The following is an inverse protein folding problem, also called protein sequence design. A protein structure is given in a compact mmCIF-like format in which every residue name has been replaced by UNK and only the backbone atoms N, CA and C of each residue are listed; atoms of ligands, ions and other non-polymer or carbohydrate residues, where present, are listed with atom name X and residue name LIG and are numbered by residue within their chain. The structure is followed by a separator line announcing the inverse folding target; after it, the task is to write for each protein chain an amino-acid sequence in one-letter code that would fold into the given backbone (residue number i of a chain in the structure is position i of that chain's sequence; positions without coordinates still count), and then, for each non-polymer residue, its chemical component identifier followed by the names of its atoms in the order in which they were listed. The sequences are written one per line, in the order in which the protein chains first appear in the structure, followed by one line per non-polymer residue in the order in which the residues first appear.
data_IF_722746183993
#
_entry.id   IF_722746183993
#
_cell.length_a   1.000
_cell.length_b   1.000
_cell.length_c   1.000
_cell.angle_alpha   90.00
_cell.angle_beta   90.00
_cell.angle_gamma   90.00
#
_symmetry.space_group_name_H-M   'P 1'
#
loop_
_entity.id
_entity.type
_entity.pdbx_description
1 polymer ?
#
# COMPACT_ATOMS: atom_id res chain seq x y z
N UNK A 1 1.06 -9.86 -14.27
CA UNK A 1 0.73 -8.99 -13.53
C UNK A 1 -0.77 -8.72 -13.54
N UNK A 2 -1.97 -9.74 -13.36
CA UNK A 2 -3.47 -9.78 -13.25
C UNK A 2 -3.85 -9.12 -12.24
N UNK A 3 -4.90 -7.90 -12.29
CA UNK A 3 -5.40 -7.21 -11.34
C UNK A 3 -7.13 -7.57 -10.81
N UNK A 4 -7.25 -7.61 -9.72
CA UNK A 4 -8.01 -8.29 -8.90
C UNK A 4 -9.10 -7.34 -8.08
N UNK A 5 -10.00 -6.26 -8.29
CA UNK A 5 -10.19 -5.08 -7.31
C UNK A 5 -11.71 -5.59 -6.81
N UNK A 6 -12.20 -4.93 -5.50
CA UNK A 6 -12.85 -5.48 -5.02
C UNK A 6 -13.77 -6.78 -4.49
N UNK A 7 -12.36 -7.72 -4.56
CA UNK A 7 -11.99 -9.00 -4.27
C UNK A 7 -12.89 -9.64 -2.72
N UNK A 8 -13.79 -10.72 -2.56
CA UNK A 8 -14.62 -10.86 -1.70
C UNK A 8 -14.05 -12.24 -1.97
N UNK A 9 -15.10 -13.03 -0.66
CA UNK A 9 -15.45 -14.11 -0.43
C UNK A 9 -16.07 -15.25 -1.85
N UNK A 10 -16.92 -14.22 -2.72
CA UNK A 10 -17.69 -15.21 -3.58
C UNK A 10 -16.76 -14.74 -5.06
N UNK A 11 -15.14 -14.44 -5.05
CA UNK A 11 -14.47 -14.08 -6.22
C UNK A 11 -13.38 -15.71 -6.04
N UNK A 12 -12.86 -16.09 -7.06
CA UNK A 12 -11.54 -17.14 -6.99
C UNK A 12 -10.91 -16.79 -7.77
N UNK A 13 -9.87 -17.67 -7.72
CA UNK A 13 -8.40 -16.94 -8.32
C UNK A 13 -7.89 -18.71 -9.20
N UNK A 14 -8.39 -18.59 -10.14
CA UNK A 14 -8.13 -20.08 -10.61
C UNK A 14 -6.14 -20.60 -10.88
N UNK A 15 -5.14 -19.60 -11.02
CA UNK A 15 -4.00 -19.80 -11.07
C UNK A 15 -3.65 -20.23 -9.53
N UNK A 16 -2.66 -21.19 -9.94
CA UNK A 16 -2.06 -21.98 -8.62
C UNK A 16 -0.82 -20.89 -8.16
N UNK A 17 -0.86 -19.60 -7.61
CA UNK A 17 0.43 -19.52 -7.14
C UNK A 17 0.20 -19.18 -5.62
N UNK A 18 1.30 -19.88 -4.94
CA UNK A 18 1.07 -20.35 -3.85
C UNK A 18 1.61 -19.68 -3.08
N UNK A 19 2.41 -18.91 -3.23
CA UNK A 19 2.68 -16.99 -2.13
C UNK A 19 2.11 -16.13 -1.95
N UNK A 20 2.05 -15.77 -1.25
CA UNK A 20 0.75 -14.92 -0.65
C UNK A 20 1.51 -13.64 0.29
N UNK A 21 1.88 -12.49 -0.68
CA UNK A 21 1.97 -11.32 0.53
C UNK A 21 1.26 -10.60 0.84
N UNK A 22 0.66 -10.20 1.87
CA UNK A 22 -0.30 -9.55 3.00
C UNK A 22 -0.15 -8.56 3.50
N UNK A 23 -0.65 -7.42 3.29
CA UNK A 23 -0.32 -6.16 4.08
C UNK A 23 -0.89 -5.03 3.54
N UNK A 24 -1.55 -3.99 4.18
CA UNK A 24 -1.90 -2.75 3.58
C UNK A 24 -1.47 -2.25 3.45
N UNK A 25 0.07 -2.03 2.77
CA UNK A 25 1.31 -1.13 2.18
C UNK A 25 0.98 0.15 1.45
N UNK A 26 0.89 1.02 2.61
CA UNK A 26 0.59 2.46 2.71
C UNK A 26 2.13 2.95 2.16
N UNK A 27 2.41 3.80 1.39
CA UNK A 27 3.24 4.09 0.81
C UNK A 27 4.47 3.03 0.38
N UNK A 28 3.84 1.44 0.28
CA UNK A 28 4.67 1.09 -0.07
C UNK A 28 6.85 0.70 0.25
N UNK A 29 6.40 1.55 1.77
CA UNK A 29 8.14 1.80 2.19
C UNK A 29 8.70 0.62 2.22
N UNK A 30 10.23 1.00 2.38
CA UNK A 30 11.40 -0.15 2.34
C UNK A 30 11.11 -1.27 3.34
N UNK A 31 10.62 -1.09 4.69
CA UNK A 31 9.69 -2.71 4.91
C UNK A 31 8.75 -3.12 4.37
N UNK A 32 7.96 -2.22 3.65
CA UNK A 32 6.71 -3.09 2.85
C UNK A 32 7.82 -3.75 1.49
N UNK A 33 8.68 -3.06 1.04
CA UNK A 33 9.53 -3.83 -0.29
C UNK A 33 10.49 -4.75 0.10
N UNK A 34 11.12 -4.99 1.20
CA UNK A 34 11.43 -5.83 1.72
C UNK A 34 11.13 -7.33 1.76
N UNK A 35 9.67 -6.99 2.33
CA UNK A 35 8.82 -8.24 2.34
C UNK A 35 8.42 -8.60 1.40
N UNK A 36 8.05 -8.06 0.61
CA UNK A 36 8.08 -8.09 -1.74
C UNK A 36 9.24 -8.39 -2.13
N UNK A 37 10.30 -8.20 -1.75
CA UNK A 37 11.68 -9.13 -2.30
C UNK A 37 11.73 -10.29 -1.34
N UNK A 38 11.81 -10.46 -0.18
CA UNK A 38 11.83 -11.84 0.22
C UNK A 38 11.10 -13.16 -0.41
N UNK A 39 9.56 -12.46 -0.73
CA UNK A 39 8.68 -12.93 -1.15
C UNK A 39 8.88 -13.54 -2.24
N UNK A 40 9.43 -12.55 -3.13
CA UNK A 40 10.25 -13.02 -4.44
C UNK A 40 10.68 -13.86 -4.57
N UNK A 41 12.36 -14.26 -3.46
CA UNK A 41 13.17 -14.22 -3.74
C UNK A 41 13.09 -16.41 -3.33
N UNK A 42 11.66 -16.39 -2.59
CA UNK A 42 11.24 -17.49 -2.04
C UNK A 42 10.28 -18.28 -3.37
N UNK A 43 9.66 -17.41 -4.36
CA UNK A 43 8.61 -18.30 -5.40
C UNK A 43 8.48 -16.83 -6.35
N UNK A 44 9.17 -17.33 -7.52
CA UNK A 44 8.69 -16.17 -8.59
C UNK A 44 7.22 -16.36 -9.06
N UNK A 45 6.24 -17.10 -8.76
CA UNK A 45 4.51 -16.85 -8.55
C UNK A 45 4.20 -16.64 -7.57
N UNK A 46 4.16 -15.15 -7.59
CA UNK A 46 3.50 -14.93 -6.19
C UNK A 46 2.31 -14.10 -6.17
N UNK A 47 1.55 -13.51 -5.19
CA UNK A 47 0.39 -12.73 -5.21
C UNK A 47 0.71 -11.85 -4.04
N UNK A 48 0.26 -10.49 -4.59
CA UNK A 48 0.07 -9.34 -3.43
C UNK A 48 -1.09 -8.92 -3.21
N UNK A 49 -1.56 -9.10 -1.95
CA UNK A 49 -2.66 -8.68 -1.44
C UNK A 49 -2.91 -7.78 -0.71
N UNK A 50 -3.69 -6.84 -0.74
CA UNK A 50 -4.02 -5.82 0.27
C UNK A 50 -5.46 -5.37 0.28
N UNK A 51 -6.16 -4.07 0.43
CA UNK A 51 -7.38 -3.82 0.77
C UNK A 51 -7.57 -2.38 -0.06
N UNK A 52 -8.60 -2.41 -0.87
CA UNK A 52 -9.11 -1.13 -1.33
C UNK A 52 -9.33 -0.31 -0.57
N UNK A 53 -9.55 0.33 0.79
CA UNK A 53 -9.69 0.87 1.80
C UNK A 53 -8.99 0.06 3.36
N UNK A 54 -8.02 1.36 3.18
CA UNK A 54 -7.16 0.50 4.36
C UNK A 54 -7.93 0.15 6.14
N UNK A 55 -7.82 -0.70 6.54
CA UNK A 55 -8.60 -0.62 7.80
C UNK A 55 -8.40 0.98 8.94
N UNK A 56 -7.26 1.48 9.00
CA UNK A 56 -6.99 2.47 9.68
C UNK A 56 -7.89 3.64 9.01
N UNK A 57 -8.43 3.72 7.66
CA UNK A 57 -8.87 4.77 6.84
C UNK A 57 -10.50 4.41 7.33
N UNK A 58 -10.57 3.15 6.68
CA UNK A 58 -12.37 2.71 7.05
C UNK A 58 -12.56 3.39 8.62
N UNK A 59 -12.08 2.80 9.77
CA UNK A 59 -12.33 3.21 10.85
C UNK A 59 -12.07 5.02 11.24
N UNK A 60 -11.14 5.66 10.85
CA UNK A 60 -11.16 6.79 10.61
C UNK A 60 -10.69 7.47 9.94
N UNK A 61 -11.53 8.35 9.18
CA UNK A 61 -12.20 9.07 8.16
C UNK A 61 -10.72 10.05 7.56
N UNK A 62 -10.15 10.64 8.97
CA UNK A 62 -9.09 11.55 8.78
C UNK A 62 -8.15 11.06 8.91
N UNK A 63 -7.74 9.92 8.99
CA UNK A 63 -6.60 9.08 8.64
C UNK A 63 -6.26 9.31 7.28
N UNK A 64 -4.95 10.51 7.32
CA UNK A 64 -4.16 10.28 5.40
C UNK A 64 -3.62 9.08 5.00
N UNK A 65 -3.51 8.89 3.84
CA UNK A 65 -2.96 8.27 3.08
C UNK A 65 -1.49 8.78 2.49
N UNK A 66 -0.36 7.20 2.33
CA UNK A 66 0.96 7.68 1.81
C UNK A 66 0.51 7.71 0.03
N UNK A 67 -0.35 6.98 -0.33
CA UNK A 67 -0.41 6.22 -1.56
C UNK A 67 -1.87 6.32 -1.93
N UNK A 68 -2.75 6.75 -2.96
CA UNK A 68 -3.82 5.86 -3.52
C UNK A 68 -3.49 4.42 -3.92
N UNK A 69 -4.32 3.61 -4.80
CA UNK A 69 -4.00 2.23 -5.03
C UNK A 69 -3.72 2.26 -6.55
N UNK A 70 -4.38 3.53 -7.27
CA UNK A 70 -3.42 3.56 -8.77
C UNK A 70 -2.39 3.34 -8.54
N UNK A 71 -1.33 4.30 -7.40
CA UNK A 71 0.16 4.58 -7.56
C UNK A 71 0.84 3.41 -6.68
N UNK A 72 0.00 2.74 -6.02
CA UNK A 72 0.22 1.62 -5.40
C UNK A 72 0.50 0.10 -6.56
N UNK A 73 -0.67 0.23 -7.14
CA UNK A 73 -0.25 -0.81 -8.42
C UNK A 73 1.26 -0.44 -9.04
N UNK A 74 1.33 1.22 -9.43
CA UNK A 74 2.70 1.35 -10.09
C UNK A 74 4.13 0.65 -9.73
N UNK A 75 3.45 1.06 -8.32
CA UNK A 75 5.04 0.67 -7.20
C UNK A 75 5.20 -0.90 -7.69
N UNK A 76 4.06 -1.34 -6.85
CA UNK A 76 3.84 -2.98 -6.88
C UNK A 76 4.26 -3.89 -8.58
N UNK A 77 4.28 -3.25 -9.44
CA UNK A 77 4.98 -3.27 -10.66
C UNK A 77 6.46 -3.62 -10.80
N UNK A 78 7.27 -2.84 -9.96
CA UNK A 78 8.86 -2.94 -10.01
C UNK A 78 9.13 -4.44 -9.01
N UNK A 79 7.93 -5.16 -8.37
CA UNK A 79 8.14 -6.44 -8.41
C UNK A 79 7.50 -7.67 -8.87
N UNK A 80 6.46 -7.63 -9.96
CA UNK A 80 6.39 -8.22 -11.00
C UNK A 80 5.79 -9.68 -10.22
N UNK A 81 4.70 -9.06 -9.81
CA UNK A 81 3.88 -10.50 -8.43
C UNK A 81 2.60 -11.09 -9.95
N UNK A 82 2.75 -12.51 -9.75
CA UNK A 82 1.97 -12.90 -10.66
C UNK A 82 0.40 -12.11 -10.85
N UNK A 83 0.07 -11.99 -9.53
CA UNK A 83 -1.78 -11.16 -9.05
C UNK A 83 -1.35 -9.97 -8.20
N UNK A 84 -2.29 -9.31 -8.48
CA UNK A 84 -2.41 -8.27 -7.03
C UNK A 84 -3.96 -7.98 -6.95
N UNK A 85 -4.49 -8.11 -5.64
CA UNK A 85 -5.74 -8.31 -5.00
C UNK A 85 -5.94 -7.30 -4.43
N UNK A 86 -6.65 -6.52 -4.47
CA UNK A 86 -7.93 -5.50 -3.78
C UNK A 86 -8.54 -6.31 -2.52
N UNK A 87 -8.76 -6.70 -1.35
CA UNK A 87 -9.35 -7.40 -0.84
C UNK A 87 -10.60 -6.01 -0.55
N UNK A 88 -12.17 -6.11 -0.82
CA UNK A 88 -13.11 -5.22 -0.06
C UNK A 88 -12.77 -5.46 1.44
N UNK A 89 -13.10 -4.63 1.98
CA UNK A 89 -12.32 -4.54 3.53
C UNK A 89 -13.73 -4.46 3.98
N UNK A 90 -14.89 -3.76 3.96
CA UNK A 90 -16.03 -3.53 4.00
C UNK A 90 -16.88 -5.04 4.23
N UNK A 91 -16.22 -5.85 3.19
CA UNK A 91 -16.92 -7.44 3.10
C UNK A 91 -16.30 -8.13 4.30
N UNK A 92 -14.35 -7.87 4.61
CA UNK A 92 -13.65 -8.98 5.09
C UNK A 92 -13.67 -8.28 6.64
N UNK A 93 -13.95 -6.88 7.16
CA UNK A 93 -14.34 -6.83 8.39
C UNK A 93 -14.54 -7.42 9.65
N UNK A 94 -15.51 -8.29 9.24
CA UNK A 94 -16.58 -9.09 10.38
C UNK A 94 -16.06 -10.46 10.24
N UNK A 95 -15.20 -10.49 9.07
CA UNK A 95 -14.38 -12.09 9.43
C UNK A 95 -14.17 -12.50 10.57
N UNK A 96 -14.46 -13.74 11.04
CA UNK A 96 -13.52 -14.71 11.95
C UNK A 96 -12.13 -14.83 11.27
N UNK A 97 -11.27 -14.78 12.21
CA UNK A 97 -9.41 -15.43 11.60
C UNK A 97 -9.66 -16.59 11.32
N UNK A 98 -9.95 -17.06 11.44
CA UNK A 98 -10.97 -18.57 10.76
C UNK A 98 -11.19 -18.46 9.57
N UNK A 99 -12.06 -17.67 9.22
CA UNK A 99 -13.51 -17.33 7.88
C UNK A 99 -11.85 -16.83 6.88
N UNK A 100 -11.21 -15.78 7.25
CA UNK A 100 -10.33 -14.78 6.48
C UNK A 100 -9.36 -15.99 6.29
N UNK A 101 -8.53 -16.98 6.69
CA UNK A 101 -7.87 -18.12 6.83
C UNK A 101 -8.37 -18.96 5.62
N UNK A 102 -9.56 -19.42 5.32
CA UNK A 102 -10.34 -20.26 4.50
C UNK A 102 -10.80 -19.56 3.23
N UNK A 103 -10.65 -18.04 3.08
CA UNK A 103 -10.63 -17.62 2.39
C UNK A 103 -9.28 -17.09 1.19
N UNK A 104 -8.28 -17.23 2.18
CA UNK A 104 -6.92 -17.16 1.99
C UNK A 104 -6.89 -18.19 0.86
N UNK A 105 -6.98 -19.61 1.50
CA UNK A 105 -7.01 -21.25 1.09
C UNK A 105 -7.81 -21.36 0.42
N UNK A 106 -8.81 -21.20 0.26
CA UNK A 106 -10.14 -21.76 -0.91
C UNK A 106 -10.05 -20.81 -2.43
N UNK A 107 -9.98 -19.55 -2.06
CA UNK A 107 -10.33 -18.51 -2.95
C UNK A 107 -9.18 -18.22 -3.39
N UNK A 108 -7.91 -18.13 -2.84
CA UNK A 108 -6.84 -17.44 -3.16
C UNK A 108 -5.87 -18.77 -4.07
N UNK A 109 -6.03 -19.92 -3.39
CA UNK A 109 -5.04 -21.10 -3.43
C UNK A 109 -3.59 -20.70 -2.58
N UNK A 110 -3.83 -20.08 -1.29
CA UNK A 110 -2.82 -19.53 -0.54
C UNK A 110 -2.06 -21.16 0.41
N UNK A 111 -0.63 -21.35 -0.55
CA UNK A 111 0.03 -22.18 0.86
C UNK A 111 1.04 -21.39 1.64
N UNK A 112 1.71 -20.42 1.32
CA UNK A 112 2.75 -20.30 2.22
C UNK A 112 2.31 -18.09 2.07
N UNK A 113 2.07 -18.35 3.25
CA UNK A 113 2.09 -16.83 3.43
C UNK A 113 3.33 -16.13 4.54
N UNK A 114 3.43 -14.90 3.44
CA UNK A 114 4.16 -13.59 4.03
C UNK A 114 3.72 -12.59 4.17
N UNK A 115 3.94 -12.12 5.58
CA UNK A 115 3.42 -11.13 6.43
C UNK A 115 4.67 -10.66 7.32
N UNK A 116 4.26 -8.76 8.05
CA UNK A 116 4.78 -8.35 8.96
C UNK A 116 4.63 -9.16 10.00
N UNK A 117 6.08 -9.07 10.81
CA UNK A 117 5.43 -9.65 12.39
C UNK A 117 4.74 -9.18 13.13
N UNK A 118 3.88 -7.89 13.43
CA UNK A 118 2.87 -7.22 13.97
C UNK A 118 1.94 -7.12 12.80
N UNK A 119 1.72 -8.21 11.83
CA UNK A 119 0.18 -8.29 11.18
C UNK A 119 -0.68 -8.85 12.20
N UNK A 120 -2.02 -7.68 12.10
CA UNK A 120 -3.40 -8.89 12.97
C UNK A 120 -4.76 -8.20 11.51
N UNK A 121 -5.21 -9.65 11.90
CA UNK A 121 -6.61 -10.04 11.16
C UNK A 121 -7.92 -10.02 11.41
N UNK A 122 -8.78 -10.19 10.74
CA UNK A 122 -10.37 -10.93 11.42
C UNK A 122 -10.77 -9.71 11.81
N UNK A 123 -11.92 -10.08 12.57
CA UNK A 123 -12.30 -9.13 13.62
C UNK A 123 -12.28 -8.96 14.99
N UNK A 124 -12.26 -7.57 15.25
CA UNK A 124 -11.32 -7.09 16.26
C UNK A 124 -9.78 -7.20 16.44
N UNK A 125 -9.00 -7.18 15.10
CA UNK A 125 -8.18 -7.89 15.18
C UNK A 125 -7.37 -9.27 16.57
N UNK A 126 -8.71 -10.36 16.28
CA UNK A 126 -8.33 -11.38 16.94
C UNK A 126 -7.15 -12.43 16.29
N UNK A 127 -7.44 -12.46 14.94
CA UNK A 127 -5.87 -12.96 14.44
C UNK A 127 -4.61 -12.60 13.96
N UNK A 128 -3.59 -13.27 14.02
CA UNK A 128 -2.20 -13.01 13.95
C UNK A 128 -1.54 -13.93 13.33
N UNK A 129 -0.01 -13.76 13.84
CA UNK A 129 0.75 -14.37 13.02
C UNK A 129 0.76 -15.85 14.04
N UNK A 130 0.69 -16.13 14.79
CA UNK A 130 0.80 -17.61 16.07
C UNK A 130 -0.66 -17.97 14.90
N UNK A 131 -1.85 -17.48 14.96
CA UNK A 131 -2.85 -17.53 14.39
C UNK A 131 -3.01 -18.33 12.85
N UNK A 132 -2.04 -17.62 11.86
CA UNK A 132 -1.99 -17.84 11.09
C UNK A 132 -0.54 -19.27 11.00
N UNK A 133 0.71 -19.86 11.73
CA UNK A 133 0.77 -20.55 11.70
C UNK A 133 -0.04 -21.64 12.31
N UNK A 134 -1.01 -21.80 13.31
CA UNK A 134 -1.59 -22.54 14.03
C UNK A 134 -2.22 -23.30 12.46
N UNK A 135 -3.07 -22.73 12.09
CA UNK A 135 -3.88 -22.79 10.52
C UNK A 135 -3.11 -23.11 9.43
N UNK A 136 -1.91 -22.52 8.99
CA UNK A 136 -1.50 -23.53 7.63
C UNK A 136 0.02 -23.75 7.97
N UNK A 137 0.36 -24.03 9.29
CA UNK A 137 1.92 -24.93 9.50
C UNK A 137 2.67 -23.28 9.49
N UNK A 138 3.93 -23.95 10.50
CA UNK A 138 5.14 -23.13 10.75
C UNK A 138 5.77 -22.94 9.30
N UNK A 139 5.84 -23.83 8.56
CA UNK A 139 6.49 -23.71 7.20
C UNK A 139 6.16 -22.90 6.47
N UNK A 140 4.85 -22.62 6.82
CA UNK A 140 3.97 -21.98 5.06
C UNK A 140 3.85 -20.97 5.54
N UNK A 141 4.47 -20.28 7.09
CA UNK A 141 3.94 -18.61 7.33
C UNK A 141 5.60 -18.33 7.78
N UNK A 142 5.81 -17.37 6.55
CA UNK A 142 7.22 -16.08 6.81
C UNK A 142 6.63 -14.84 6.97
N UNK A 143 7.61 -14.40 8.09
CA UNK A 143 7.37 -13.30 8.55
C UNK A 143 8.88 -12.42 8.25
N UNK A 144 9.09 -11.13 8.06
CA UNK A 144 10.51 -10.40 8.06
C UNK A 144 10.09 -9.64 9.45
N UNK A 145 11.35 -9.35 10.15
CA UNK A 145 11.48 -8.32 11.13
C UNK A 145 11.59 -6.66 10.83
N UNK A 146 10.80 -5.98 11.78
CA UNK A 146 10.89 -4.57 11.53
C UNK A 146 12.21 -3.90 10.46
N UNK A 147 11.85 -3.41 9.64
CA UNK A 147 13.06 -2.60 9.23
C UNK A 147 12.95 -1.48 9.63
N UNK A 148 14.51 -1.22 9.92
CA UNK A 148 15.36 -0.06 10.55
C UNK A 148 16.25 0.68 9.70
N UNK A 149 15.91 1.90 10.16
CA UNK A 149 16.76 2.99 9.75
C UNK A 149 17.36 3.84 10.45
N UNK A 150 18.49 4.21 10.46
CA UNK A 150 19.15 5.40 11.74
C UNK A 150 18.61 4.66 13.00
N UNK A 151 18.09 3.62 13.26
CA UNK A 151 17.86 2.99 14.46
C UNK A 151 15.99 2.93 14.92
N UNK A 152 15.37 3.79 14.13
CA UNK A 152 14.01 3.67 14.33
C UNK A 152 13.62 2.91 13.35
N UNK A 153 11.82 2.02 13.67
CA UNK A 153 11.54 1.99 12.77
C UNK A 153 10.69 2.35 11.53
N UNK A 154 11.23 1.75 10.28
CA UNK A 154 10.49 2.68 9.49
C UNK A 154 8.73 1.70 9.66
N UNK A 155 7.67 2.85 8.96
CA UNK A 155 6.50 2.71 9.01
C UNK A 155 5.62 3.56 8.25
N UNK A 156 4.42 3.43 8.08
CA UNK A 156 3.77 4.69 7.17
C UNK A 156 3.22 5.92 8.41
N UNK A 157 3.66 5.41 9.50
CA UNK A 157 3.47 6.57 10.13
C UNK A 157 4.45 7.54 10.81
N UNK A 158 5.49 6.88 10.70
CA UNK A 158 6.51 7.67 10.32
C UNK A 158 6.93 8.39 9.53
N UNK A 159 6.33 8.48 8.55
CA UNK A 159 7.06 8.64 7.29
C UNK A 159 5.98 9.84 7.08
N UNK A 160 4.81 9.81 8.03
CA UNK A 160 3.28 11.25 7.39
C UNK A 160 4.14 11.71 8.54
N UNK A 161 4.42 11.35 9.76
CA UNK A 161 5.11 12.49 10.48
C UNK A 161 6.54 13.57 10.11
N UNK A 162 7.53 12.86 9.27
CA UNK A 162 8.40 13.40 8.38
C UNK A 162 7.40 14.45 7.29
N UNK A 163 6.35 14.08 6.57
CA UNK A 163 5.70 14.85 5.42
C UNK A 163 5.20 16.35 6.60
N UNK A 164 4.72 16.11 7.17
CA UNK A 164 3.57 16.76 7.66
C UNK A 164 4.67 17.48 9.04
N UNK A 165 5.59 17.57 9.28
CA UNK A 165 6.97 18.57 9.27
C UNK A 165 7.79 19.15 8.26
N UNK A 166 7.62 18.57 6.91
CA UNK A 166 8.06 19.16 5.69
C UNK A 166 9.79 18.54 5.52
N UNK A 167 9.79 17.49 6.21
CA UNK A 167 11.19 16.48 6.15
C UNK A 167 11.16 16.01 5.26
N UNK A 168 10.75 16.47 4.03
CA UNK A 168 10.53 15.50 2.78
C UNK A 168 11.62 14.52 2.39
N UNK A 169 13.06 14.60 2.52
CA UNK A 169 14.11 13.75 2.70
C UNK A 169 13.89 12.69 3.18
N UNK A 170 13.95 12.79 4.44
CA UNK A 170 13.69 11.83 4.82
C UNK A 170 12.64 10.84 5.11
N UNK A 171 11.54 11.57 4.67
CA UNK A 171 10.48 10.64 3.60
C UNK A 171 10.83 9.67 2.88
N UNK A 172 11.97 10.56 1.68
CA UNK A 172 12.31 9.55 0.75
C UNK A 172 13.38 8.37 0.78
N UNK A 173 14.08 8.97 2.23
CA UNK A 173 14.37 7.61 2.57
C UNK A 173 14.22 6.59 2.99
N UNK A 174 12.94 7.03 3.55
CA UNK A 174 12.51 5.89 4.81
C UNK A 174 11.36 5.16 3.57
N UNK A 175 11.05 5.89 2.35
CA UNK A 175 10.11 5.40 1.34
C UNK A 175 11.05 4.34 0.09
N UNK A 176 12.44 4.42 0.26
CA UNK A 176 13.20 4.26 -0.48
C UNK A 176 12.82 4.95 -2.10
N UNK A 177 12.37 5.97 -2.51
CA UNK A 177 11.77 6.72 -3.47
C UNK A 177 11.27 7.85 -3.55
N UNK A 178 11.52 8.76 -4.22
CA UNK A 178 10.88 10.66 -4.13
C UNK A 178 9.34 10.29 -4.12
N UNK A 179 9.33 10.74 -2.67
CA UNK A 179 7.42 11.24 -2.61
C UNK A 179 6.65 11.94 -3.85
N UNK A 180 5.84 11.58 -4.26
CA UNK A 180 4.93 12.28 -5.23
C UNK A 180 3.67 12.44 -4.54
N UNK A 181 3.13 13.14 -5.38
CA UNK A 181 1.44 13.62 -5.31
C UNK A 181 0.90 13.54 -6.98
N UNK A 182 0.29 12.90 -7.08
CA UNK A 182 -0.92 12.86 -8.15
C UNK A 182 -1.83 13.63 -8.24
N UNK A 183 -2.51 14.26 -9.31
CA UNK A 183 -3.55 14.81 -8.99
C UNK A 183 -4.06 15.74 -10.97
N UNK A 184 -5.16 16.38 -10.83
CA UNK A 184 -5.34 17.19 -11.96
C UNK A 184 -5.26 18.28 -12.02
N UNK A 185 -4.87 18.49 -13.01
CA UNK A 185 -5.07 20.60 -13.09
C UNK A 185 -6.08 21.16 -13.42
N UNK A 186 -6.47 22.18 -12.02
CA UNK A 186 -7.28 22.86 -12.11
C UNK A 186 -7.05 24.35 -12.86
N UNK A 187 -8.14 25.16 -12.79
CA UNK A 187 -7.92 26.34 -12.72
C UNK A 187 -8.10 27.19 -12.04
N UNK A 188 -6.99 27.98 -11.79
CA UNK A 188 -6.58 29.04 -10.46
C UNK A 188 -7.07 30.20 -10.79
N UNK A 189 -6.46 31.14 -9.85
CA UNK A 189 -7.29 33.20 -9.87
C UNK A 189 -5.70 33.80 -10.89
N UNK A 190 -4.98 32.70 -11.51
CA UNK A 190 -4.27 33.51 -12.63
C UNK A 190 -3.59 34.63 -12.29
N UNK A 191 -3.36 34.77 -10.78
CA UNK A 191 -2.60 35.74 -10.43
C UNK A 191 -1.29 35.84 -10.98
N UNK A 192 -0.46 34.68 -10.39
CA UNK A 192 0.61 34.19 -11.24
C UNK A 192 1.23 34.73 -13.17
N UNK A 193 -0.34 34.58 -13.62
CA UNK A 193 0.10 35.20 -15.42
C UNK A 193 0.06 36.61 -14.98
N UNK A 194 -0.57 37.35 -14.32
CA UNK A 194 -0.40 38.80 -14.35
C UNK A 194 0.87 39.08 -13.89
N UNK A 195 1.67 38.40 -13.55
CA UNK A 195 2.96 39.58 -12.84
C UNK A 195 3.81 38.50 -13.49
N UNK A 196 3.65 37.20 -14.81
CA UNK A 196 4.33 37.26 -15.65
C UNK A 196 5.33 35.29 -15.34
N UNK A 197 4.63 35.09 -13.94
CA UNK A 197 4.78 33.71 -13.51
C UNK A 197 3.34 32.93 -13.83
N UNK A 198 3.13 32.37 -14.87
CA UNK A 198 1.94 31.76 -14.61
C UNK A 198 2.48 30.24 -13.92
N UNK A 199 1.31 29.79 -13.38
CA UNK A 199 1.00 28.99 -12.21
C UNK A 199 -0.04 27.98 -12.37
N UNK A 200 0.25 26.99 -12.47
CA UNK A 200 -0.59 25.65 -12.25
C UNK A 200 -1.10 25.23 -10.77
N UNK A 201 -2.28 25.28 -10.77
CA UNK A 201 -2.89 24.45 -9.29
C UNK A 201 -3.48 22.85 -9.95
N UNK A 202 -3.08 22.36 -8.82
CA UNK A 202 -3.04 20.84 -8.58
C UNK A 202 -4.28 20.48 -7.83
N UNK A 203 -5.32 19.53 -8.12
CA UNK A 203 -6.27 18.93 -7.07
C UNK A 203 -5.19 18.04 -6.80
N UNK A 204 -5.41 17.66 -5.50
CA UNK A 204 -5.06 16.29 -5.02
C UNK A 204 -5.98 15.90 -4.39
N UNK A 205 -5.79 14.45 -4.40
CA UNK A 205 -7.18 13.42 -3.36
C UNK A 205 -6.91 14.31 -2.36
N UNK A 206 -7.72 14.43 -1.55
CA UNK A 206 -8.08 15.37 0.51
C UNK A 206 -7.40 13.75 0.91
N UNK A 207 -7.68 12.58 0.40
CA UNK A 207 -7.05 11.42 1.35
C UNK A 207 -5.60 11.36 1.53
N UNK A 208 -4.50 11.93 1.06
CA UNK A 208 -3.29 11.74 0.79
C UNK A 208 -2.44 13.07 1.12
N UNK A 209 -1.77 12.33 2.30
CA UNK A 209 -0.94 13.28 2.77
C UNK A 209 0.23 14.33 2.19
N UNK A 210 -0.53 15.35 2.08
CA UNK A 210 0.19 16.38 1.88
C UNK A 210 1.82 17.04 2.48
N UNK A 211 3.25 17.18 2.06
CA UNK A 211 3.51 17.90 3.08
C UNK A 211 3.70 19.21 3.68
N UNK A 212 4.37 19.90 4.67
CA UNK A 212 4.17 20.86 5.08
C UNK A 212 3.80 22.16 4.50
N UNK A 213 3.26 23.32 4.47
CA UNK A 213 3.03 24.40 3.91
C UNK A 213 4.62 24.83 3.49
N UNK A 214 4.82 24.97 2.22
CA UNK A 214 6.32 25.40 1.73
C UNK A 214 6.46 24.97 0.52
N UNK A 215 7.80 25.95 0.40
CA UNK A 215 8.23 25.89 -1.54
C UNK A 215 9.51 24.63 -1.13
N UNK A 216 9.09 23.98 -2.19
CA UNK A 216 9.68 22.81 -2.16
C UNK A 216 10.11 22.53 -4.08
N UNK A 217 11.24 22.11 -4.07
CA UNK A 217 11.86 21.58 -5.49
C UNK A 217 11.40 20.96 -5.63
N UNK A 218 10.87 20.72 -6.86
CA UNK A 218 9.89 19.15 -7.70
C UNK A 218 10.15 18.89 -9.26
N UNK A 219 10.21 17.71 -9.13
CA UNK A 219 10.09 17.27 -10.85
C UNK A 219 8.61 17.19 -10.79
N UNK A 220 8.09 17.51 -12.57
CA UNK A 220 6.73 17.72 -12.83
C UNK A 220 6.94 16.83 -14.20
N UNK A 221 5.94 15.40 -13.92
CA UNK A 221 5.30 14.87 -15.33
C UNK A 221 4.02 14.99 -15.64
N UNK A 222 3.90 15.23 -17.07
CA UNK A 222 2.56 15.48 -17.67
C UNK A 222 2.13 13.96 -18.32
N UNK A 223 1.07 13.31 -17.85
CA UNK A 223 0.83 12.44 -18.17
C UNK A 223 -0.22 12.44 -19.43
N UNK A 224 -0.93 13.41 -19.28
CA UNK A 224 -1.61 13.53 -20.61
C UNK A 224 -2.04 15.28 -21.17
N UNK A 225 -1.97 15.66 -22.24
CA UNK A 225 -1.83 16.96 -23.27
C UNK A 225 -3.18 16.50 -23.82
N UNK A 226 -4.06 17.05 -22.71
CA UNK A 226 -5.58 17.74 -24.01
C UNK A 226 -5.43 18.53 -24.79
N UNK A 227 -4.95 18.48 -26.12
CA UNK A 227 -5.09 19.94 -26.79
C UNK A 227 -6.77 19.95 -26.92
N UNK A 228 -7.33 20.92 -26.54
CA UNK A 228 -8.71 21.57 -26.50
C UNK A 228 -8.25 22.85 -27.96
#
# INVERSE_FOLDING_TARGET
MRIYENFTSDNYIDDDFPAVCIGGFDGVHLGHQELLKHTKESSNLFQIVTFDTLPKKYFNNEHMLLTTNNEKIELFKKFEPSNLVFINFEHVMKFSPKTFCEMLQNNMKAKNIYVGNDFKFGANREGDVDYLIKYFGEDSVHTIEDYEHNNEKISSTLIKSFLSEGFVEQANEALGYEYSLSGTIIKGDQRGSQIGFPTANMNVDKNIQIPKNGVYKVKVYLLSLIHI
#
